data_IF_639916410218
#
_entry.id   IF_639916410218
#
_cell.length_a   1.000
_cell.length_b   1.000
_cell.length_c   1.000
_cell.angle_alpha   90.00
_cell.angle_beta   90.00
_cell.angle_gamma   90.00
#
_symmetry.space_group_name_H-M   'P 1'
#
loop_
_entity.id
_entity.type
_entity.pdbx_description
1 polymer ?
#
# COMPACT_ATOMS: atom_id res chain seq x y z
N UNK A 1 20.97 -7.17 -10.47
CA UNK A 1 19.75 -7.26 -10.98
C UNK A 1 19.96 -8.09 -12.43
N UNK A 2 21.18 -7.86 -13.03
CA UNK A 2 20.94 -8.26 -14.67
C UNK A 2 20.89 -10.03 -14.51
N UNK A 3 21.80 -10.57 -13.60
CA UNK A 3 21.87 -12.12 -13.41
C UNK A 3 20.62 -12.61 -12.28
N UNK A 4 20.40 -12.04 -12.04
CA UNK A 4 19.17 -12.29 -10.73
C UNK A 4 18.47 -11.39 -10.34
N UNK A 5 17.21 -11.15 -11.09
CA UNK A 5 16.53 -9.90 -11.23
C UNK A 5 15.27 -10.31 -9.70
N UNK A 6 15.10 -11.31 -9.58
CA UNK A 6 13.99 -12.15 -8.57
C UNK A 6 14.75 -12.03 -7.04
N UNK A 7 16.06 -11.49 -6.73
CA UNK A 7 16.95 -11.84 -5.77
C UNK A 7 16.99 -10.04 -5.33
N UNK A 8 16.83 -9.10 -6.28
CA UNK A 8 16.87 -7.84 -5.96
C UNK A 8 16.22 -7.66 -4.72
N UNK A 9 15.37 -7.50 -4.84
CA UNK A 9 14.19 -6.83 -3.49
C UNK A 9 14.52 -7.47 -2.23
N UNK A 10 14.62 -9.14 -2.52
CA UNK A 10 15.37 -9.39 -1.09
C UNK A 10 16.56 -9.33 0.10
N UNK A 11 17.68 -8.93 -1.31
CA UNK A 11 18.75 -9.10 -0.40
C UNK A 11 19.09 -7.68 -0.04
N UNK A 12 18.33 -6.64 -0.77
CA UNK A 12 18.14 -4.96 -0.31
C UNK A 12 17.04 -4.55 0.56
N UNK A 13 16.45 -5.50 1.10
CA UNK A 13 15.06 -4.84 2.00
C UNK A 13 16.18 -4.62 3.30
N UNK A 14 16.68 -5.46 3.59
CA UNK A 14 17.54 -5.04 4.98
C UNK A 14 17.79 -3.53 4.98
N UNK A 15 18.93 -3.03 4.48
CA UNK A 15 19.02 -2.14 3.85
C UNK A 15 18.01 -0.86 3.56
N UNK A 16 17.52 -1.10 3.04
CA UNK A 16 15.92 -0.47 2.83
C UNK A 16 15.14 0.01 3.74
N UNK A 17 14.80 -1.08 4.50
CA UNK A 17 14.29 -0.64 6.03
C UNK A 17 14.65 0.09 6.90
N UNK A 18 16.19 -0.26 6.79
CA UNK A 18 17.01 0.47 8.04
C UNK A 18 17.19 2.12 7.34
N UNK A 19 17.39 2.58 6.19
CA UNK A 19 17.31 3.67 6.16
C UNK A 19 15.94 4.37 6.18
N UNK A 20 14.77 3.56 5.82
CA UNK A 20 13.43 3.85 5.74
C UNK A 20 13.31 4.46 7.60
N UNK A 21 13.31 3.72 8.43
CA UNK A 21 13.51 3.81 9.96
C UNK A 21 13.96 4.84 10.25
N UNK A 22 15.57 4.92 10.12
CA UNK A 22 15.89 6.54 10.42
C UNK A 22 15.48 7.14 9.49
N UNK A 23 14.95 7.90 8.38
CA UNK A 23 14.43 8.59 8.24
C UNK A 23 13.04 9.30 8.56
N UNK A 24 12.30 8.19 8.93
CA UNK A 24 10.58 8.27 9.90
C UNK A 24 11.16 9.19 11.48
N UNK A 25 12.45 8.47 12.28
CA UNK A 25 12.98 8.81 13.27
C UNK A 25 13.26 10.80 12.92
N UNK A 26 14.08 10.70 11.96
CA UNK A 26 14.73 12.16 11.74
C UNK A 26 13.41 13.12 11.11
N UNK A 27 12.41 12.57 10.82
CA UNK A 27 10.98 13.20 10.19
C UNK A 27 10.07 13.82 11.44
N UNK A 28 10.26 12.64 12.70
CA UNK A 28 9.60 12.76 13.82
C UNK A 28 10.37 13.80 14.71
N UNK A 29 11.74 13.82 14.95
CA UNK A 29 12.22 14.54 15.84
C UNK A 29 12.40 16.47 15.17
N UNK A 30 11.92 16.57 13.72
CA UNK A 30 12.18 17.56 13.58
C UNK A 30 10.74 18.38 12.59
N UNK A 31 9.53 17.40 13.05
CA UNK A 31 8.37 17.74 12.58
C UNK A 31 8.15 18.28 11.34
N UNK A 32 8.53 17.21 10.59
CA UNK A 32 8.33 17.57 8.79
C UNK A 32 7.45 16.19 8.52
N UNK A 33 6.65 17.08 7.41
CA UNK A 33 5.19 16.50 7.08
C UNK A 33 6.51 15.38 5.94
N UNK A 34 5.79 13.86 6.34
CA UNK A 34 6.22 12.81 5.04
C UNK A 34 5.20 11.72 4.86
N UNK A 35 5.66 11.52 4.15
CA UNK A 35 4.81 10.71 3.22
C UNK A 35 5.75 8.61 3.48
N UNK A 36 5.02 7.81 4.06
CA UNK A 36 5.78 6.87 3.92
C UNK A 36 4.85 5.67 3.03
N UNK A 37 5.34 5.66 1.58
CA UNK A 37 4.80 4.74 0.93
C UNK A 37 5.50 2.90 1.10
N UNK A 38 4.62 2.18 1.31
CA UNK A 38 4.96 0.70 1.45
C UNK A 38 3.21 0.03 0.81
N UNK A 39 3.66 -1.48 0.98
CA UNK A 39 3.05 -2.37 0.62
C UNK A 39 1.74 -3.02 1.34
N UNK A 40 1.96 -2.07 2.90
CA UNK A 40 1.46 -2.60 4.22
C UNK A 40 0.49 -4.30 4.09
N UNK A 41 1.91 -5.00 4.19
CA UNK A 41 1.75 -6.62 4.18
C UNK A 41 2.02 -7.05 5.12
N UNK A 42 2.83 -6.26 6.03
CA UNK A 42 2.35 -7.30 7.69
C UNK A 42 1.74 -6.04 8.41
N UNK A 43 1.05 -6.00 9.21
CA UNK A 43 -0.05 -4.99 9.34
C UNK A 43 0.50 -4.19 11.04
N UNK A 44 1.91 -4.99 11.48
CA UNK A 44 2.40 -4.32 12.59
C UNK A 44 3.33 -3.26 11.80
N UNK A 45 3.69 -3.32 10.72
CA UNK A 45 4.52 -2.32 10.52
C UNK A 45 3.99 -0.49 10.09
N UNK A 46 3.21 -1.04 9.46
CA UNK A 46 1.79 0.54 9.68
C UNK A 46 1.44 0.88 10.97
N UNK A 47 1.08 -0.09 11.66
CA UNK A 47 0.24 0.27 13.14
C UNK A 47 1.41 0.54 14.19
N UNK A 48 2.64 0.07 13.71
CA UNK A 48 3.23 0.82 14.93
C UNK A 48 3.88 2.48 14.62
N UNK A 49 3.87 2.18 13.01
CA UNK A 49 4.50 3.57 12.40
C UNK A 49 3.55 4.72 12.75
N UNK A 50 2.13 4.54 12.10
CA UNK A 50 1.01 5.41 12.61
C UNK A 50 1.07 5.68 13.89
N UNK A 51 1.01 5.09 15.21
CA UNK A 51 1.31 5.19 16.53
C UNK A 51 2.14 6.11 16.51
N UNK A 52 3.48 5.55 16.51
CA UNK A 52 4.63 6.69 16.37
C UNK A 52 4.33 8.15 16.21
N UNK A 53 3.68 8.38 15.20
CA UNK A 53 3.80 9.62 14.50
C UNK A 53 2.52 10.22 15.23
N UNK A 54 1.30 9.45 15.69
CA UNK A 54 0.29 10.10 16.59
C UNK A 54 0.66 10.32 17.90
N UNK A 55 1.65 9.56 18.93
CA UNK A 55 2.37 10.10 19.88
C UNK A 55 3.12 11.01 20.04
N UNK A 56 3.65 11.38 19.02
CA UNK A 56 4.45 12.85 18.25
C UNK A 56 3.36 13.90 18.53
N UNK A 57 1.94 13.51 18.06
CA UNK A 57 1.55 14.76 17.58
C UNK A 57 1.33 15.34 16.65
N UNK A 58 1.30 14.41 15.49
CA UNK A 58 1.15 14.37 14.04
C UNK A 58 -0.39 13.60 13.75
N UNK A 59 -1.04 14.32 12.86
CA UNK A 59 -2.08 13.95 11.99
C UNK A 59 -1.52 12.83 10.95
N UNK A 60 -2.17 11.56 10.91
CA UNK A 60 -1.85 10.67 10.37
C UNK A 60 -3.28 9.95 9.91
N UNK A 61 -3.06 9.96 8.19
CA UNK A 61 -3.52 9.75 7.23
C UNK A 61 -3.45 8.36 6.54
N UNK A 62 -3.95 7.42 6.17
CA UNK A 62 -3.54 6.10 5.54
C UNK A 62 -4.42 6.56 4.35
N UNK A 63 -3.45 5.78 2.88
CA UNK A 63 -4.32 6.16 1.80
C UNK A 63 -3.85 4.40 0.96
N UNK A 64 -5.39 4.17 0.89
CA UNK A 64 -4.86 2.72 -0.27
C UNK A 64 -5.48 2.72 -1.18
N UNK A 65 -4.66 1.47 -2.50
CA UNK A 65 -5.52 1.70 -3.26
C UNK A 65 -6.32 0.37 -3.85
N UNK A 66 -7.90 0.15 -3.93
CA UNK A 66 -8.37 -0.77 -4.13
C UNK A 66 -8.18 -1.87 -5.06
N UNK A 67 -7.19 -2.34 -5.83
CA UNK A 67 -6.60 -2.58 -6.73
C UNK A 67 -7.00 -4.33 -6.79
N UNK A 68 -7.28 -4.80 -8.04
CA UNK A 68 -7.55 -6.25 -8.33
C UNK A 68 -6.39 -7.20 -8.22
N UNK A 69 -6.36 -8.33 -7.77
CA UNK A 69 -4.89 -8.81 -7.43
C UNK A 69 -4.28 -8.83 -9.18
N UNK A 70 -5.28 -9.67 -9.64
CA UNK A 70 -4.72 -9.80 -10.83
C UNK A 70 -4.62 -8.43 -11.74
N UNK A 71 -4.64 -7.73 -11.50
CA UNK A 71 -4.22 -6.16 -12.11
C UNK A 71 -2.81 -5.68 -11.54
N UNK A 72 -2.90 -5.77 -10.30
CA UNK A 72 -1.44 -5.70 -9.71
C UNK A 72 -0.31 -6.79 -10.20
N UNK A 73 -0.43 -7.69 -10.38
CA UNK A 73 0.34 -8.99 -10.74
C UNK A 73 0.37 -8.70 -12.09
N UNK A 74 -0.27 -8.19 -12.93
CA UNK A 74 -0.36 -7.79 -14.06
C UNK A 74 1.15 -6.64 -14.68
N UNK A 75 0.53 -5.54 -13.96
CA UNK A 75 1.19 -4.60 -13.87
C UNK A 75 2.92 -4.68 -13.24
N UNK A 76 3.18 -5.47 -12.75
CA UNK A 76 4.29 -5.90 -11.98
C UNK A 76 5.57 -6.65 -13.20
N UNK A 77 5.27 -7.57 -13.76
CA UNK A 77 5.22 -7.83 -14.99
C UNK A 77 5.29 -6.80 -15.98
N UNK A 78 4.35 -6.32 -16.47
CA UNK A 78 4.45 -5.23 -17.31
C UNK A 78 6.00 -4.03 -17.22
N UNK A 79 5.80 -3.75 -16.02
CA UNK A 79 6.72 -2.83 -15.54
C UNK A 79 8.70 -3.49 -15.43
N UNK A 80 8.24 -4.94 -15.21
CA UNK A 80 9.58 -5.41 -15.58
C UNK A 80 10.33 -5.68 -16.87
N UNK A 81 9.47 -5.83 -18.11
CA UNK A 81 9.43 -5.76 -18.98
C UNK A 81 9.65 -4.51 -19.63
N UNK A 82 9.34 -3.48 -19.49
CA UNK A 82 9.54 -2.22 -19.97
C UNK A 82 10.50 -1.68 -18.90
N UNK A 83 11.02 -1.65 -17.68
CA UNK A 83 12.81 -1.62 -17.29
C UNK A 83 13.66 -2.37 -18.17
N UNK A 84 13.49 -3.73 -18.70
CA UNK A 84 14.43 -4.62 -19.17
C UNK A 84 14.08 -3.90 -20.22
N UNK A 85 13.19 -3.20 -21.33
CA UNK A 85 13.76 -2.58 -22.88
C UNK A 85 14.42 -1.74 -22.99
N UNK A 86 13.89 -0.76 -21.63
CA UNK A 86 14.32 0.66 -21.69
C UNK A 86 16.07 0.86 -20.94
N UNK A 87 16.49 -0.39 -20.24
CA UNK A 87 17.61 -0.41 -19.52
C UNK A 87 18.24 -1.32 -19.71
N UNK A 88 18.05 -2.75 -20.39
CA UNK A 88 17.92 -3.83 -20.16
C UNK A 88 18.75 -4.76 -19.16
N UNK A 89 17.59 -4.18 -18.45
CA UNK A 89 17.33 -5.02 -16.96
C UNK A 89 16.42 -4.09 -16.27
N UNK A 90 15.04 -5.50 -15.37
CA UNK A 90 14.43 -4.83 -14.79
C UNK A 90 14.47 -5.88 -13.28
N UNK A 91 13.51 -5.24 -12.51
CA UNK A 91 13.25 -5.43 -11.24
C UNK A 91 12.24 -6.41 -11.12
N UNK A 92 12.28 -7.66 -11.04
CA UNK A 92 11.20 -8.79 -10.56
C UNK A 92 10.73 -9.07 -9.59
N UNK A 93 9.14 -8.46 -9.57
CA UNK A 93 8.18 -8.75 -8.06
C UNK A 93 8.42 -10.26 -7.59
N UNK A 94 8.44 -11.09 -6.32
CA UNK A 94 8.49 -12.32 -6.38
C UNK A 94 6.49 -12.33 -6.18
N UNK A 95 5.90 -13.09 -6.82
CA UNK A 95 4.59 -13.45 -6.46
C UNK A 95 4.27 -13.68 -5.33
N UNK A 96 5.00 -14.46 -4.66
CA UNK A 96 4.29 -14.92 -3.02
C UNK A 96 4.50 -13.40 -2.07
N UNK A 97 5.45 -12.67 -2.76
CA UNK A 97 5.47 -11.48 -1.79
C UNK A 97 4.21 -10.58 -2.62
N UNK A 98 3.88 -10.57 -3.68
CA UNK A 98 2.56 -9.89 -4.33
C UNK A 98 1.72 -10.29 -3.62
N UNK A 99 1.43 -11.48 -3.56
CA UNK A 99 -0.15 -12.14 -3.06
C UNK A 99 -0.08 -12.11 -1.39
N UNK A 100 1.12 -11.93 -0.85
CA UNK A 100 0.93 -11.75 0.73
C UNK A 100 0.91 -10.02 1.17
N UNK A 101 1.26 -9.60 -0.11
CA UNK A 101 0.68 -7.77 -0.09
C UNK A 101 -0.72 -7.50 -0.29
N UNK A 102 -1.61 -8.71 -1.37
CA UNK A 102 -2.84 -8.18 -1.50
C UNK A 102 -3.76 -8.74 -0.58
N UNK A 103 -3.38 -9.94 0.16
CA UNK A 103 -3.77 -10.21 1.75
C UNK A 103 -3.45 -9.23 2.85
N UNK A 104 -2.22 -9.37 2.84
CA UNK A 104 -2.01 -8.18 4.38
C UNK A 104 -1.99 -6.95 4.42
N UNK A 105 -2.49 -6.44 2.77
CA UNK A 105 -3.69 -4.92 2.99
C UNK A 105 -4.75 -4.61 3.40
N UNK A 106 -5.45 -5.78 3.52
CA UNK A 106 -6.73 -6.07 4.32
C UNK A 106 -6.78 -5.96 5.61
N UNK A 107 -5.66 -6.97 5.94
CA UNK A 107 -5.96 -7.11 7.94
C UNK A 107 -5.06 -5.86 8.28
N UNK A 108 -3.93 -5.14 7.34
CA UNK A 108 -3.61 -3.65 8.09
C UNK A 108 -4.34 -3.04 7.93
N UNK A 109 -5.15 -2.51 7.01
CA UNK A 109 -6.32 -1.76 7.06
C UNK A 109 -7.28 -2.08 8.23
N UNK A 110 -7.72 -3.08 8.81
CA UNK A 110 -8.46 -3.28 9.24
C UNK A 110 -8.16 -3.22 10.83
N UNK A 111 -6.37 -3.48 11.33
CA UNK A 111 -5.86 -3.22 12.40
C UNK A 111 -5.79 -1.91 12.76
N UNK A 112 -5.73 -0.93 11.75
CA UNK A 112 -5.21 0.59 11.33
C UNK A 112 -6.46 1.19 11.94
N UNK A 113 -7.93 0.85 11.71
CA UNK A 113 -9.00 0.72 12.59
C UNK A 113 -9.60 0.50 13.50
N UNK A 114 -9.51 -0.75 13.67
CA UNK A 114 -9.81 -0.93 15.00
C UNK A 114 -8.93 -0.69 16.40
N UNK A 115 -7.66 -0.35 15.49
CA UNK A 115 -6.40 0.46 16.78
C UNK A 115 -6.89 1.78 17.18
N UNK A 116 -7.58 2.91 16.49
CA UNK A 116 -7.59 3.74 16.06
C UNK A 116 -6.29 4.60 15.48
N UNK A 117 -5.35 4.02 14.97
CA UNK A 117 -4.15 4.20 14.73
C UNK A 117 -3.83 5.53 13.92
N UNK A 118 -4.77 6.51 13.13
CA UNK A 118 -4.60 6.97 12.24
C UNK A 118 -5.61 7.67 12.46
N UNK A 119 -6.30 9.48 12.00
CA UNK A 119 -7.35 9.92 12.10
C UNK A 119 -8.23 9.52 10.91
N UNK A 120 -7.60 9.45 9.44
CA UNK A 120 -8.65 8.65 8.31
C UNK A 120 -7.65 7.86 7.83
N UNK A 121 -8.91 7.25 7.01
CA UNK A 121 -8.50 5.95 6.40
C UNK A 121 -8.93 6.68 4.81
N UNK A 122 -8.37 6.89 3.44
CA UNK A 122 -8.53 6.78 2.07
C UNK A 122 -8.68 5.58 1.27
N UNK A 123 -9.59 5.28 0.67
CA UNK A 123 -9.47 4.07 -0.56
C UNK A 123 -9.56 4.53 -2.04
N UNK A 124 -9.26 4.68 -2.81
CA UNK A 124 -9.08 4.23 -4.11
C UNK A 124 -9.25 3.83 -5.15
N UNK A 125 -9.55 3.75 -6.23
CA UNK A 125 -9.36 2.60 -7.53
C UNK A 125 -8.62 2.37 -7.50
N UNK A 126 -8.25 1.84 -8.60
CA UNK A 126 -6.66 0.78 -9.06
C UNK A 126 -5.77 2.00 -9.66
N UNK A 127 -6.54 2.91 -10.53
CA UNK A 127 -5.80 4.17 -11.04
C UNK A 127 -5.37 5.04 -10.04
N UNK A 128 -5.93 5.53 -9.24
CA UNK A 128 -5.89 6.36 -8.13
C UNK A 128 -6.50 7.52 -8.43
N UNK A 129 -6.89 7.91 -9.63
CA UNK A 129 -7.92 8.76 -9.64
C UNK A 129 -8.96 8.94 -9.29
N UNK A 130 -10.17 7.61 -8.82
CA UNK A 130 -11.37 8.03 -8.32
C UNK A 130 -11.46 7.36 -6.64
N UNK A 131 -11.57 8.72 -6.20
CA UNK A 131 -11.72 8.04 -4.24
C UNK A 131 -13.01 7.14 -4.42
N UNK A 132 -12.98 6.95 -3.73
CA UNK A 132 -13.92 5.44 -3.01
C UNK A 132 -14.82 5.71 -1.97
N UNK A 133 -13.96 5.66 -0.50
CA UNK A 133 -14.45 6.45 0.55
C UNK A 133 -13.30 6.64 1.44
N UNK A 134 -13.71 7.66 2.70
CA UNK A 134 -12.71 7.76 3.42
C UNK A 134 -13.61 7.69 4.69
N UNK A 135 -13.00 6.98 5.78
CA UNK A 135 -13.14 6.55 7.26
C UNK A 135 -12.81 7.85 7.82
N UNK A 136 -13.42 8.50 8.60
CA UNK A 136 -12.88 9.86 9.74
C UNK A 136 -13.13 9.32 10.89
N UNK A 137 -11.86 9.45 11.57
CA UNK A 137 -11.94 9.13 13.10
C UNK A 137 -12.63 10.36 13.75
N UNK A 138 -13.27 11.00 14.57
CA UNK A 138 -13.72 11.73 15.51
C UNK A 138 -14.13 11.57 16.65
N UNK A 139 -13.65 12.30 17.46
CA UNK A 139 -13.68 11.82 19.22
C UNK A 139 -14.01 10.17 19.26
N UNK A 140 -12.77 9.25 18.76
CA UNK A 140 -12.91 8.39 19.20
C UNK A 140 -13.76 7.50 18.41
N UNK A 141 -14.71 7.79 17.73
CA UNK A 141 -15.57 7.18 16.61
C UNK A 141 -15.49 7.45 15.22
N UNK A 142 -15.27 6.18 14.50
CA UNK A 142 -15.48 6.21 12.97
C UNK A 142 -16.68 6.21 13.02
N UNK A 143 -16.76 7.83 11.54
CA UNK A 143 -18.18 8.16 10.69
C UNK A 143 -18.50 6.48 10.36
N UNK A 144 -17.91 5.94 10.02
CA UNK A 144 -18.31 4.66 8.59
C UNK A 144 -18.31 3.35 10.03
N UNK A 145 -18.90 2.73 10.18
CA UNK A 145 -19.17 1.21 11.15
C UNK A 145 -18.89 0.01 10.44
N UNK A 146 -18.05 0.15 9.90
CA UNK A 146 -17.59 -1.43 8.61
C UNK A 146 -16.25 -1.31 8.53
N UNK A 147 -16.28 -2.41 8.60
CA UNK A 147 -14.27 -2.78 8.22
C UNK A 147 -13.71 -2.08 6.89
N UNK A 148 -12.96 -1.71 6.65
CA UNK A 148 -12.05 -0.77 5.89
C UNK A 148 -11.90 -1.90 4.57
N UNK A 149 -11.63 -3.39 5.02
CA UNK A 149 -11.25 -4.38 4.09
C UNK A 149 -12.86 -4.61 3.25
N UNK A 150 -14.10 -4.38 3.67
CA UNK A 150 -15.05 -5.06 3.30
C UNK A 150 -15.06 -3.93 2.25
N UNK A 151 -15.19 -2.71 2.46
CA UNK A 151 -15.12 -1.47 1.13
C UNK A 151 -13.94 -1.91 -0.41
N UNK A 152 -12.75 -2.59 0.34
CA UNK A 152 -11.64 -3.05 -0.49
C UNK A 152 -11.64 -4.05 -1.21
N UNK A 153 -12.81 -4.76 -0.52
CA UNK A 153 -13.45 -6.53 -1.47
C UNK A 153 -14.07 -6.11 -2.47
N UNK A 154 -15.48 -4.81 -2.14
CA UNK A 154 -16.28 -4.76 -2.77
C UNK A 154 -16.08 -3.81 -3.99
N UNK A 155 -14.88 -3.44 -3.95
CA UNK A 155 -14.16 -2.30 -4.67
C UNK A 155 -13.21 -3.20 -5.87
N UNK A 156 -12.35 -3.89 -5.30
CA UNK A 156 -11.74 -5.42 -6.13
C UNK A 156 -13.03 -6.10 -7.05
N UNK A 157 -14.09 -6.14 -6.86
CA UNK A 157 -14.84 -7.15 -7.36
C UNK A 157 -15.31 -6.01 -8.51
N UNK A 158 -15.43 -4.92 -7.94
CA UNK A 158 -16.46 -4.13 -9.26
C UNK A 158 -15.36 -3.81 -10.55
N UNK A 159 -14.15 -3.11 -10.41
CA UNK A 159 -13.10 -3.13 -11.22
C UNK A 159 -12.85 -4.45 -11.55
N UNK A 160 -13.12 -5.65 -11.62
CA UNK A 160 -12.79 -6.74 -12.54
C UNK A 160 -13.58 -7.17 -12.69
N UNK A 161 -15.15 -6.76 -12.81
CA UNK A 161 -16.37 -6.81 -13.20
C UNK A 161 -16.11 -5.88 -14.83
N UNK A 162 -15.57 -4.66 -14.36
CA UNK A 162 -15.39 -3.83 -15.48
C UNK A 162 -14.22 -4.11 -16.83
N UNK A 163 -15.30 -4.62 -17.93
CA UNK A 163 -14.94 -4.58 -18.81
C UNK A 163 -13.86 -3.50 -19.85
N UNK A 164 -14.35 -2.59 -19.22
CA UNK A 164 -12.99 -1.35 -20.14
C UNK A 164 -11.97 -1.56 -19.68
N UNK A 165 -12.01 -1.31 -18.28
CA UNK A 165 -10.83 -1.41 -17.21
C UNK A 165 -9.75 -2.59 -18.19
N UNK A 166 -10.29 -3.61 -17.61
CA UNK A 166 -9.89 -5.06 -18.71
C UNK A 166 -9.11 -4.57 -19.83
N UNK A 167 -10.05 -4.38 -20.68
CA UNK A 167 -8.97 -4.13 -22.12
C UNK A 167 -8.52 -2.83 -22.21
N UNK A 168 -8.43 -1.93 -21.58
CA UNK A 168 -6.67 -1.33 -20.45
C UNK A 168 -5.94 -1.80 -20.10
N UNK A 169 -5.77 -3.08 -19.89
CA UNK A 169 -4.76 -4.00 -19.23
C UNK A 169 -4.53 -4.54 -20.25
N UNK A 170 -5.14 -4.85 -21.55
CA UNK A 170 -4.44 -5.92 -22.78
C UNK A 170 -3.68 -4.97 -23.61
N UNK A 171 -3.92 -3.85 -24.07
CA UNK A 171 -3.57 -3.09 -25.18
C UNK A 171 -2.31 -2.97 -24.76
#
# INVERSE_FOLDING_TARGET
LIKYPERYSTETQIFSNFFTEALIQEAIIHKYNIIVEGTMRNPEVPLRTALSFRENGFNVEAFAIAAPALFTELGFYLRYQEEKDFQGYGRLSDKNSHDRAVEGLLHSLDRLYNEKAVDKIHLYNYQAEKHLETFSLREQQWDINILPSTEVIKARRQQFQDKTLRLQLIA
#
